data_IF_742841951702
#
_entry.id   IF_742841951702
#
_cell.length_a   1.000
_cell.length_b   1.000
_cell.length_c   1.000
_cell.angle_alpha   90.00
_cell.angle_beta   90.00
_cell.angle_gamma   90.00
#
_symmetry.space_group_name_H-M   'P 1'
#
loop_
_entity.id
_entity.type
_entity.pdbx_description
1 polymer ?
#
# COMPACT_ATOMS: atom_id res chain seq x y z
N UNK A 1 37.36 -7.59 9.87
CA UNK A 1 36.86 -7.96 8.65
C UNK A 1 37.05 -6.92 8.02
N UNK A 2 37.69 -6.98 6.61
CA UNK A 2 38.59 -5.96 5.64
C UNK A 2 37.92 -5.53 4.93
N UNK A 3 37.97 -4.31 4.52
CA UNK A 3 37.61 -2.99 3.79
C UNK A 3 38.59 -2.42 3.28
N UNK A 4 39.52 -2.73 2.29
CA UNK A 4 40.39 -1.98 1.76
C UNK A 4 40.22 -0.78 0.22
N UNK A 5 39.15 -0.33 1.11
CA UNK A 5 38.97 1.19 0.19
C UNK A 5 39.88 1.99 -0.37
N UNK A 6 40.70 1.78 -1.53
CA UNK A 6 41.80 2.55 -1.54
C UNK A 6 41.10 4.13 -2.32
N UNK A 7 41.08 5.05 -1.71
CA UNK A 7 40.78 6.35 -2.55
C UNK A 7 41.20 7.18 -3.18
N UNK A 8 41.19 7.42 -4.13
CA UNK A 8 42.39 8.15 -4.82
C UNK A 8 42.14 9.34 -5.03
N UNK A 9 43.20 10.24 -4.92
CA UNK A 9 43.73 11.35 -5.88
C UNK A 9 42.46 12.64 -5.45
N UNK A 10 42.23 13.19 -4.30
CA UNK A 10 42.04 14.96 -4.29
C UNK A 10 41.29 15.02 -2.92
N UNK A 11 42.16 15.14 -2.13
CA UNK A 11 41.94 16.28 -1.24
C UNK A 11 40.35 15.90 -0.05
N UNK A 12 40.06 14.24 -0.34
CA UNK A 12 39.00 13.66 0.48
C UNK A 12 39.50 13.17 1.53
N UNK A 13 39.68 14.05 3.59
CA UNK A 13 39.49 13.04 4.08
C UNK A 13 38.20 11.98 4.07
N UNK A 14 38.54 10.73 4.23
CA UNK A 14 37.40 9.95 4.33
C UNK A 14 35.95 10.10 5.17
N UNK A 15 34.79 10.55 5.40
CA UNK A 15 34.19 10.56 6.59
C UNK A 15 34.26 9.95 7.51
N UNK A 16 34.29 9.72 8.64
CA UNK A 16 33.96 8.65 9.38
C UNK A 16 32.79 9.07 10.03
N UNK A 17 32.11 7.83 9.48
CA UNK A 17 30.81 7.54 9.54
C UNK A 17 30.55 6.45 10.66
N UNK A 18 31.22 5.97 11.59
CA UNK A 18 31.08 5.40 12.75
C UNK A 18 30.57 5.85 13.38
N UNK A 19 28.84 4.86 13.80
CA UNK A 19 28.24 5.44 14.59
C UNK A 19 28.31 5.36 16.28
N UNK A 20 29.76 4.89 16.67
CA UNK A 20 30.83 5.23 18.14
C UNK A 20 31.71 6.21 17.96
N UNK A 21 32.28 6.89 16.47
CA UNK A 21 33.21 7.40 16.62
C UNK A 21 33.42 9.23 16.89
N UNK A 22 33.96 9.95 16.61
CA UNK A 22 34.16 11.18 17.00
C UNK A 22 33.26 12.07 16.16
N UNK A 23 32.63 11.44 15.39
CA UNK A 23 31.28 12.68 14.58
C UNK A 23 30.18 12.31 15.39
N UNK A 24 30.27 10.97 15.96
CA UNK A 24 29.04 10.47 17.15
C UNK A 24 29.14 11.71 18.09
N UNK A 25 30.22 11.87 18.45
CA UNK A 25 30.26 12.43 19.96
C UNK A 25 30.03 13.92 19.89
N UNK A 26 30.35 14.38 18.34
CA UNK A 26 29.99 16.12 18.04
C UNK A 26 28.44 16.16 17.77
N UNK A 27 27.78 14.58 16.81
CA UNK A 27 26.68 15.53 17.05
C UNK A 27 25.71 15.01 17.83
N UNK A 28 26.28 14.34 19.31
CA UNK A 28 25.70 14.29 20.99
C UNK A 28 26.03 15.97 21.51
N UNK A 29 26.53 16.75 21.11
CA UNK A 29 27.29 17.85 21.79
C UNK A 29 26.29 18.78 20.69
N UNK A 30 25.94 18.50 19.82
CA UNK A 30 25.75 19.87 19.24
C UNK A 30 23.65 19.55 18.68
N UNK A 31 23.56 18.58 19.83
CA UNK A 31 21.92 18.09 19.94
C UNK A 31 21.31 17.63 18.76
N UNK A 32 21.94 17.36 17.57
CA UNK A 32 21.80 16.23 16.87
C UNK A 32 21.45 14.75 16.68
N UNK A 33 21.21 14.36 17.56
CA UNK A 33 21.07 12.87 18.84
C UNK A 33 19.96 12.85 19.31
N UNK A 34 19.31 14.23 19.95
CA UNK A 34 18.16 14.37 20.46
C UNK A 34 17.01 14.33 19.62
N UNK A 35 16.63 13.82 18.43
CA UNK A 35 15.82 13.89 17.23
C UNK A 35 14.30 13.44 18.24
N UNK A 36 13.82 14.25 18.51
CA UNK A 36 12.37 14.07 19.27
C UNK A 36 11.52 13.46 17.82
N UNK A 37 11.18 12.10 17.73
CA UNK A 37 10.78 11.63 16.99
C UNK A 37 9.11 11.89 16.46
N UNK A 38 8.56 12.84 15.43
CA UNK A 38 7.34 12.84 15.72
C UNK A 38 6.25 12.07 16.39
N UNK A 39 6.06 12.44 17.74
CA UNK A 39 4.57 11.54 18.05
C UNK A 39 3.80 12.36 17.52
N UNK A 40 2.57 11.45 16.72
CA UNK A 40 1.12 12.17 16.32
C UNK A 40 0.61 12.15 18.03
N UNK A 41 -0.02 13.62 17.86
CA UNK A 41 -0.76 14.06 18.98
C UNK A 41 -1.99 13.89 19.11
N UNK A 42 -1.88 12.91 18.02
CA UNK A 42 -3.48 11.63 18.42
C UNK A 42 -3.73 11.07 19.48
N UNK A 43 -4.74 10.89 20.31
CA UNK A 43 -4.74 9.94 21.48
C UNK A 43 -4.78 8.51 20.64
N UNK A 44 -4.20 7.63 21.50
CA UNK A 44 -4.29 6.00 20.72
C UNK A 44 -6.06 5.98 20.54
N UNK A 45 -7.05 6.29 21.43
CA UNK A 45 -8.30 6.23 21.40
C UNK A 45 -8.94 6.71 19.87
N UNK A 46 -8.71 7.85 19.34
CA UNK A 46 -8.85 8.10 18.13
C UNK A 46 -8.42 7.72 17.39
N UNK A 47 -7.18 7.00 17.00
CA UNK A 47 -6.53 6.43 16.15
C UNK A 47 -7.09 4.70 16.24
N UNK A 48 -7.57 4.09 17.23
CA UNK A 48 -7.89 3.19 17.46
C UNK A 48 -10.17 3.34 16.62
N UNK A 49 -10.45 4.14 16.66
CA UNK A 49 -11.79 4.57 16.42
C UNK A 49 -11.42 4.38 14.42
N UNK A 50 -10.33 5.11 14.27
CA UNK A 50 -10.14 5.45 12.62
C UNK A 50 -10.01 4.05 12.26
N UNK A 51 -9.65 3.28 12.52
CA UNK A 51 -9.32 1.89 12.77
C UNK A 51 -10.62 0.52 12.13
N UNK A 52 -11.61 1.33 12.11
CA UNK A 52 -12.64 0.81 12.52
C UNK A 52 -13.18 0.34 11.03
N UNK A 53 -13.06 -0.78 10.87
CA UNK A 53 -13.04 -1.64 9.21
C UNK A 53 -14.68 -1.35 9.09
N UNK A 54 -14.63 -0.77 8.03
CA UNK A 54 -16.41 -0.61 7.12
C UNK A 54 -16.74 -1.81 6.47
N UNK A 55 -17.11 -2.12 6.40
CA UNK A 55 -17.80 -4.19 6.11
C UNK A 55 -19.01 -3.55 4.55
N UNK A 56 -20.01 -2.77 5.16
CA UNK A 56 -20.85 -2.10 4.11
C UNK A 56 -20.52 -2.08 2.96
N UNK A 57 -19.51 -0.86 2.13
CA UNK A 57 -19.54 -1.04 1.14
C UNK A 57 -18.86 -2.08 0.16
N UNK A 58 -17.94 -3.03 1.13
CA UNK A 58 -17.95 -4.84 0.41
C UNK A 58 -19.24 -5.28 0.56
N UNK A 59 -19.46 -5.28 1.28
CA UNK A 59 -21.36 -6.15 0.94
C UNK A 59 -21.87 -5.48 0.20
N UNK A 60 -22.15 -4.55 -0.16
CA UNK A 60 -23.22 -3.31 -1.44
C UNK A 60 -22.29 -4.27 -2.38
N UNK A 61 -21.08 -3.95 -2.87
CA UNK A 61 -20.28 -4.31 -4.12
C UNK A 61 -20.57 -6.10 -4.42
N UNK A 62 -20.80 -6.52 -3.43
CA UNK A 62 -20.38 -8.23 -3.66
C UNK A 62 -22.09 -8.23 -4.26
N UNK A 63 -23.11 -7.63 -3.29
CA UNK A 63 -24.66 -8.31 -3.64
C UNK A 63 -24.81 -7.76 -5.27
N UNK A 64 -24.25 -6.56 -5.68
CA UNK A 64 -24.44 -5.91 -6.70
C UNK A 64 -23.63 -7.06 -8.00
N UNK A 65 -22.59 -7.16 -7.55
CA UNK A 65 -21.78 -7.82 -8.88
C UNK A 65 -22.31 -9.24 -8.76
N UNK A 66 -22.91 -10.52 -7.85
CA UNK A 66 -23.81 -11.66 -7.49
C UNK A 66 -25.43 -11.32 -8.58
N UNK A 67 -25.52 -10.28 -7.98
CA UNK A 67 -27.16 -9.31 -8.78
C UNK A 67 -26.89 -9.61 -10.19
N UNK A 68 -25.62 -8.82 -10.80
CA UNK A 68 -25.42 -8.72 -12.35
C UNK A 68 -25.01 -9.98 -12.93
N UNK A 69 -24.48 -10.58 -12.24
CA UNK A 69 -23.67 -12.12 -12.53
C UNK A 69 -25.61 -13.21 -12.96
N UNK A 70 -26.11 -13.39 -12.07
CA UNK A 70 -27.48 -13.69 -12.13
C UNK A 70 -28.34 -13.61 -13.40
N UNK A 71 -28.76 -12.07 -13.41
CA UNK A 71 -29.69 -11.09 -14.29
C UNK A 71 -28.58 -11.62 -15.72
N UNK A 72 -27.30 -11.81 -16.20
CA UNK A 72 -26.77 -11.51 -17.47
C UNK A 72 -26.93 -13.09 -17.52
N UNK A 73 -26.99 -14.10 -16.91
CA UNK A 73 -26.83 -15.72 -16.64
C UNK A 73 -28.12 -16.48 -17.27
N UNK A 74 -29.06 -15.51 -16.37
CA UNK A 74 -30.67 -15.98 -17.08
C UNK A 74 -31.26 -15.13 -18.02
N UNK A 75 -30.42 -13.74 -18.18
CA UNK A 75 -31.02 -12.99 -19.33
C UNK A 75 -30.72 -14.46 -20.90
N UNK A 76 -29.26 -14.65 -20.77
CA UNK A 76 -28.66 -15.75 -21.70
C UNK A 76 -29.67 -16.64 -21.94
N UNK A 77 -30.13 -17.14 -20.78
CA UNK A 77 -30.62 -18.80 -20.93
C UNK A 77 -31.87 -18.00 -21.50
N UNK A 78 -32.71 -17.55 -21.08
CA UNK A 78 -34.18 -17.06 -21.30
C UNK A 78 -34.25 -16.71 -22.84
N UNK A 79 -32.96 -16.17 -23.55
CA UNK A 79 -33.02 -15.36 -24.65
C UNK A 79 -32.52 -16.23 -25.90
N UNK A 80 -32.48 -17.42 -25.18
CA UNK A 80 -31.67 -18.64 -26.31
C UNK A 80 -31.98 -18.93 -27.36
N UNK A 81 -31.23 -19.31 -28.28
CA UNK A 81 -31.66 -19.01 -30.10
C UNK A 81 -32.05 -17.49 -30.68
N UNK A 82 -31.90 -16.47 -29.27
CA UNK A 82 -31.88 -15.35 -30.07
C UNK A 82 -30.44 -14.65 -30.12
N UNK A 83 -30.23 -13.41 -31.33
CA UNK A 83 -29.09 -12.96 -31.54
C UNK A 83 -28.61 -11.75 -29.84
N UNK A 84 -29.66 -12.25 -29.18
CA UNK A 84 -29.84 -11.36 -28.09
C UNK A 84 -28.81 -11.79 -27.00
N UNK A 85 -29.31 -13.33 -27.01
CA UNK A 85 -28.42 -14.27 -25.89
C UNK A 85 -26.83 -14.11 -26.35
N UNK A 86 -26.52 -13.96 -27.22
CA UNK A 86 -24.69 -13.51 -27.44
C UNK A 86 -24.28 -12.47 -26.81
N UNK A 87 -25.19 -11.13 -26.71
CA UNK A 87 -24.80 -9.86 -26.31
C UNK A 87 -24.75 -10.24 -24.37
N UNK A 88 -25.94 -10.94 -23.94
CA UNK A 88 -25.71 -11.30 -22.56
C UNK A 88 -24.58 -11.92 -22.20
N UNK A 89 -24.23 -13.65 -23.16
CA UNK A 89 -22.92 -13.87 -23.11
C UNK A 89 -21.94 -13.05 -22.52
N UNK A 90 -21.83 -11.95 -23.68
CA UNK A 90 -20.11 -11.13 -23.85
C UNK A 90 -20.39 -10.58 -22.10
N UNK A 91 -21.80 -10.04 -22.15
CA UNK A 91 -21.75 -8.93 -21.09
C UNK A 91 -21.09 -9.69 -20.06
N UNK A 92 -21.83 -10.79 -19.70
CA UNK A 92 -21.57 -11.73 -18.41
C UNK A 92 -19.96 -12.05 -18.24
N UNK A 93 -19.05 -12.37 -19.36
CA UNK A 93 -18.04 -12.80 -19.58
C UNK A 93 -17.01 -11.33 -19.33
N UNK A 94 -17.69 -10.36 -19.54
CA UNK A 94 -16.76 -8.90 -18.97
C UNK A 94 -17.08 -8.32 -17.16
N UNK A 95 -18.00 -8.94 -16.84
CA UNK A 95 -18.41 -9.08 -15.51
C UNK A 95 -17.63 -10.17 -14.50
N UNK A 96 -17.34 -11.22 -15.28
CA UNK A 96 -16.71 -12.19 -14.56
C UNK A 96 -15.26 -12.32 -14.78
N UNK A 97 -14.46 -11.73 -16.00
CA UNK A 97 -12.93 -11.29 -16.05
C UNK A 97 -12.16 -10.02 -15.28
#
# INVERSE_FOLDING_TARGET
MNDNVKFDGNNLTPKDYSLTGTSAACAVTTGLTAAEWYHSDVPRKTMKALMKRRDGPAIRDTIIWITLHLIFALGGIYFWGTWIALMCWLAYGVIAG
#
